data_IF_065723263042
#
_entry.id   IF_065723263042
#
_cell.length_a   1.000
_cell.length_b   1.000
_cell.length_c   1.000
_cell.angle_alpha   90.00
_cell.angle_beta   90.00
_cell.angle_gamma   90.00
#
_symmetry.space_group_name_H-M   'P 1'
#
loop_
_entity.id
_entity.type
_entity.pdbx_description
1 polymer ?
#
# COMPACT_ATOMS: atom_id res chain seq x y z
N UNK A 1 8.48 5.35 -15.46
CA UNK A 1 8.92 5.07 -14.21
C UNK A 1 8.73 6.59 -13.55
N UNK A 2 9.88 7.09 -14.08
CA UNK A 2 10.07 8.57 -13.64
C UNK A 2 8.82 9.13 -14.16
N UNK A 3 8.09 9.43 -15.38
CA UNK A 3 7.26 10.00 -15.72
C UNK A 3 5.86 9.58 -14.87
N UNK A 4 5.50 8.81 -14.42
CA UNK A 4 4.27 8.25 -13.72
C UNK A 4 4.16 8.90 -11.89
N UNK A 5 5.38 8.37 -11.28
CA UNK A 5 5.22 8.88 -10.44
C UNK A 5 5.52 10.55 -10.17
N UNK A 6 6.14 11.03 -10.98
CA UNK A 6 6.45 12.74 -10.96
C UNK A 6 4.89 13.06 -11.57
N UNK A 7 4.14 12.28 -11.85
CA UNK A 7 2.59 12.91 -12.37
C UNK A 7 1.90 13.01 -10.99
N UNK A 8 2.10 12.49 -9.88
CA UNK A 8 1.87 12.47 -8.71
C UNK A 8 2.50 13.62 -7.78
N UNK A 9 3.34 14.10 -8.06
CA UNK A 9 4.41 14.94 -7.19
C UNK A 9 3.92 16.56 -7.94
N UNK A 10 2.80 17.40 -7.47
CA UNK A 10 2.53 18.85 -7.83
C UNK A 10 3.90 20.24 -7.76
N UNK A 11 4.52 19.54 -6.90
CA UNK A 11 5.70 20.75 -6.76
C UNK A 11 7.19 20.25 -7.97
N UNK A 12 7.23 20.94 -8.53
CA UNK A 12 8.16 20.61 -9.93
C UNK A 12 9.76 20.62 -9.17
N UNK A 13 9.96 21.49 -8.09
CA UNK A 13 10.96 20.97 -7.40
C UNK A 13 11.37 19.78 -6.23
N UNK A 14 9.95 19.21 -5.89
CA UNK A 14 9.99 17.77 -5.22
C UNK A 14 10.22 16.81 -6.51
N UNK A 15 10.02 16.97 -7.73
CA UNK A 15 10.32 16.06 -8.16
C UNK A 15 11.12 15.21 -8.75
N UNK A 16 11.25 13.77 -8.76
CA UNK A 16 12.30 12.72 -8.97
C UNK A 16 13.14 12.66 -10.03
N UNK A 17 14.45 12.86 -10.48
CA UNK A 17 15.14 13.07 -11.55
C UNK A 17 16.34 11.68 -11.57
N UNK A 18 16.52 11.34 -12.72
CA UNK A 18 17.00 10.68 -13.06
C UNK A 18 18.97 11.06 -12.88
N UNK A 19 19.46 10.21 -12.25
CA UNK A 19 20.52 10.48 -11.71
C UNK A 19 21.68 9.72 -12.82
N UNK A 20 22.87 10.00 -13.35
CA UNK A 20 23.34 9.60 -14.40
C UNK A 20 24.21 8.06 -14.31
N UNK A 21 24.38 7.97 -13.15
CA UNK A 21 25.45 7.08 -12.46
C UNK A 21 24.89 6.79 -10.84
N UNK A 22 25.17 5.51 -10.47
CA UNK A 22 24.87 5.19 -9.23
C UNK A 22 26.13 5.44 -8.52
N UNK A 23 26.11 5.73 -7.08
CA UNK A 23 27.22 5.89 -6.54
C UNK A 23 28.47 4.62 -6.82
N UNK A 24 29.54 5.41 -6.41
CA UNK A 24 31.13 4.47 -6.45
C UNK A 24 30.37 3.36 -5.21
N UNK A 25 30.88 1.94 -5.31
CA UNK A 25 30.68 1.32 -4.53
C UNK A 25 29.30 0.50 -3.76
N UNK A 26 28.28 1.17 -4.50
CA UNK A 26 27.14 0.43 -4.90
C UNK A 26 26.54 -1.10 -4.92
N UNK A 27 26.11 -1.43 -4.62
CA UNK A 27 25.78 -3.05 -5.71
C UNK A 27 25.12 -2.65 -6.63
N UNK A 28 24.13 -1.88 -6.75
CA UNK A 28 23.59 -1.55 -8.25
C UNK A 28 24.71 -1.25 -9.49
N UNK A 29 25.77 -0.21 -9.08
CA UNK A 29 26.77 -0.01 -10.50
C UNK A 29 27.62 -1.31 -9.94
N UNK A 30 28.25 -2.10 -8.70
CA UNK A 30 28.92 -3.65 -8.82
C UNK A 30 28.13 -4.62 -9.68
N UNK A 31 26.92 -4.82 -9.70
CA UNK A 31 25.91 -5.86 -10.46
C UNK A 31 25.92 -5.41 -12.15
N UNK A 32 25.74 -3.97 -12.22
CA UNK A 32 26.16 -3.86 -13.64
C UNK A 32 27.62 -4.01 -14.81
N UNK A 33 28.67 -3.04 -13.79
CA UNK A 33 29.81 -3.45 -14.22
C UNK A 33 29.91 -4.67 -14.02
N UNK A 34 30.26 -5.93 -12.99
CA UNK A 34 30.87 -7.03 -13.52
C UNK A 34 29.45 -8.32 -13.88
N UNK A 35 27.89 -8.16 -13.92
CA UNK A 35 27.73 -8.37 -14.45
C UNK A 35 26.95 -8.16 -15.76
N UNK A 36 27.09 -7.27 -16.04
CA UNK A 36 26.34 -6.86 -17.42
C UNK A 36 24.66 -6.47 -17.14
N UNK A 37 24.37 -6.60 -15.58
CA UNK A 37 22.85 -6.69 -16.02
C UNK A 37 22.32 -5.49 -15.80
N UNK A 38 21.25 -5.26 -15.64
CA UNK A 38 20.71 -4.06 -15.79
C UNK A 38 20.41 -3.43 -14.07
N UNK A 39 21.14 -3.00 -13.30
CA UNK A 39 20.42 -2.55 -12.15
C UNK A 39 20.16 -1.28 -11.54
N UNK A 40 19.49 -0.96 -10.42
CA UNK A 40 19.03 0.87 -10.56
C UNK A 40 19.04 0.31 -8.99
N UNK A 41 19.21 2.10 -8.40
CA UNK A 41 18.81 2.33 -6.86
C UNK A 41 17.32 3.08 -7.17
N UNK A 42 16.13 2.89 -6.23
CA UNK A 42 15.10 3.53 -6.34
C UNK A 42 15.32 4.51 -4.95
N UNK A 43 15.24 5.70 -5.03
CA UNK A 43 15.10 6.40 -4.11
C UNK A 43 14.06 7.30 -3.98
N UNK A 44 13.08 7.83 -2.42
CA UNK A 44 12.48 8.92 -2.85
C UNK A 44 13.21 9.28 -1.06
N UNK A 45 12.40 10.77 -1.18
CA UNK A 45 13.02 11.97 -0.31
C UNK A 45 12.20 11.25 1.05
N UNK A 46 13.45 11.43 2.01
CA UNK A 46 12.78 11.04 3.16
C UNK A 46 12.89 12.77 4.51
N UNK A 47 12.74 13.85 3.76
CA UNK A 47 12.32 14.99 4.33
C UNK A 47 11.02 15.50 3.95
N UNK A 48 9.94 15.70 4.97
CA UNK A 48 8.93 16.61 4.58
C UNK A 48 7.77 15.34 3.55
N UNK A 49 8.19 14.44 3.83
CA UNK A 49 6.83 13.38 3.51
C UNK A 49 6.60 12.39 4.58
N UNK A 50 5.47 12.06 4.52
CA UNK A 50 5.31 10.78 5.03
C UNK A 50 5.25 9.42 4.92
N UNK A 51 5.67 8.67 6.10
CA UNK A 51 5.98 7.60 5.37
C UNK A 51 4.68 6.46 3.91
N UNK A 52 3.70 6.91 4.40
CA UNK A 52 2.55 5.94 3.33
C UNK A 52 2.85 6.91 2.34
N UNK A 53 3.47 7.80 2.21
CA UNK A 53 3.96 9.01 0.62
C UNK A 53 4.55 8.13 0.05
N UNK A 54 6.16 8.35 0.90
CA UNK A 54 7.19 7.55 0.67
C UNK A 54 7.09 5.96 -0.16
N UNK A 55 6.46 4.85 1.10
CA UNK A 55 5.72 3.64 0.44
C UNK A 55 5.09 3.89 -0.72
N UNK A 56 3.88 4.27 -1.06
CA UNK A 56 3.17 4.40 -2.16
C UNK A 56 3.85 4.77 -3.50
N UNK A 57 5.30 5.63 -3.23
CA UNK A 57 5.86 6.05 -4.38
C UNK A 57 7.08 5.24 -5.18
N UNK A 58 7.61 4.54 -4.16
CA UNK A 58 8.55 2.90 -4.23
C UNK A 58 7.58 1.90 -5.08
N UNK A 59 6.27 1.41 -4.44
CA UNK A 59 5.46 0.72 -4.85
C UNK A 59 4.91 1.04 -6.35
N UNK A 60 4.73 2.27 -6.58
CA UNK A 60 4.27 2.62 -7.97
C UNK A 60 5.94 2.90 -9.24
N UNK A 61 7.11 3.01 -8.52
CA UNK A 61 8.22 2.60 -9.44
C UNK A 61 8.82 1.20 -9.74
N UNK A 62 8.21 0.39 -8.42
CA UNK A 62 8.65 -1.27 -8.43
C UNK A 62 7.25 -1.45 -9.88
N UNK A 63 6.35 -1.43 -9.86
CA UNK A 63 5.06 -1.92 -10.20
C UNK A 63 5.25 -1.65 -11.87
N UNK A 64 5.82 -0.13 -12.21
CA UNK A 64 6.03 0.46 -13.66
C UNK A 64 7.21 -0.45 -14.56
N UNK A 65 8.32 -0.54 -13.45
CA UNK A 65 9.56 -1.34 -13.70
C UNK A 65 8.96 -2.94 -14.10
N UNK A 66 8.36 -3.57 -13.48
CA UNK A 66 7.92 -4.95 -13.47
C UNK A 66 6.55 -5.05 -14.76
N UNK A 67 6.14 -4.24 -14.46
CA UNK A 67 5.11 -4.47 -16.48
C UNK A 67 5.67 -3.96 -17.10
N UNK A 68 7.20 -2.87 -17.41
CA UNK A 68 7.79 -2.48 -18.11
C UNK A 68 8.50 -3.93 -18.70
N UNK A 69 8.71 -4.69 -17.60
CA UNK A 69 9.40 -5.93 -17.78
C UNK A 69 8.91 -7.14 -18.36
N UNK A 70 7.70 -7.46 -18.71
CA UNK A 70 6.22 -7.84 -18.60
C UNK A 70 6.59 -9.26 -17.37
N UNK A 71 6.43 -9.10 -16.05
CA UNK A 71 6.72 -9.61 -14.90
C UNK A 71 5.38 -9.79 -14.40
N UNK A 72 4.43 -8.39 -14.62
CA UNK A 72 3.44 -8.56 -14.24
C UNK A 72 2.57 -7.84 -15.12
N UNK A 73 0.98 -8.30 -15.12
CA UNK A 73 0.02 -7.48 -15.88
C UNK A 73 -0.95 -6.53 -15.13
N UNK A 74 -1.19 -5.20 -15.96
CA UNK A 74 -2.17 -4.56 -15.08
C UNK A 74 -2.10 -3.64 -14.37
N UNK A 75 -3.14 -2.35 -14.09
CA UNK A 75 -2.97 -1.52 -12.90
C UNK A 75 -2.51 -1.85 -11.53
N UNK A 76 -1.91 -2.95 -11.14
CA UNK A 76 -2.06 -2.61 -9.81
C UNK A 76 -1.52 -2.01 -8.91
N UNK A 77 -1.83 -1.81 -7.88
CA UNK A 77 -0.82 -0.55 -6.70
C UNK A 77 -0.09 -1.42 -6.06
N UNK A 78 -0.91 -2.88 -5.50
CA UNK A 78 0.10 -3.50 -4.77
C UNK A 78 0.69 -4.90 -5.81
N UNK A 79 1.74 -5.49 -5.36
CA UNK A 79 2.26 -6.67 -6.38
C UNK A 79 1.24 -8.05 -5.51
N UNK A 80 0.10 -8.78 -6.06
CA UNK A 80 0.13 -9.74 -5.00
C UNK A 80 0.19 -11.03 -6.20
N UNK A 81 0.23 -12.39 -5.76
CA UNK A 81 0.15 -13.13 -6.43
C UNK A 81 -0.74 -13.56 -7.19
N UNK A 82 -0.41 -14.15 -8.33
CA UNK A 82 -1.24 -14.35 -9.48
C UNK A 82 -1.94 -15.69 -9.52
N UNK A 83 -2.56 -16.41 -9.62
CA UNK A 83 -3.14 -17.43 -9.28
C UNK A 83 -3.23 -18.06 -8.12
N UNK A 84 -3.21 -17.87 -7.27
CA UNK A 84 -2.93 -18.23 -5.70
C UNK A 84 -4.51 -18.64 -5.06
N UNK A 85 -4.65 -20.00 -4.44
CA UNK A 85 -5.83 -20.34 -3.92
C UNK A 85 -5.80 -19.75 -2.49
N UNK A 86 -4.87 -18.87 -1.95
CA UNK A 86 -4.75 -18.25 -1.10
C UNK A 86 -5.40 -16.96 -0.56
N UNK A 87 -6.11 -16.92 0.28
CA UNK A 87 -7.26 -15.63 1.16
C UNK A 87 -5.97 -14.56 1.26
N UNK A 88 -6.53 -13.44 0.31
CA UNK A 88 -5.77 -12.41 0.22
C UNK A 88 -6.40 -11.59 1.43
N UNK A 89 -5.67 -10.72 2.25
CA UNK A 89 -6.30 -9.89 3.93
C UNK A 89 -5.71 -8.73 3.06
N UNK A 90 -6.11 -7.62 2.93
CA UNK A 90 -5.60 -6.07 3.53
C UNK A 90 -5.81 -6.01 4.96
N UNK A 91 -4.74 -5.35 5.38
CA UNK A 91 -5.01 -4.73 7.11
C UNK A 91 -4.59 -2.92 7.14
N UNK A 92 -5.43 -2.44 7.19
CA UNK A 92 -5.30 -1.09 6.73
C UNK A 92 -4.45 -0.71 8.07
N UNK A 93 -3.32 0.22 7.76
CA UNK A 93 -2.28 0.46 8.27
C UNK A 93 -1.95 2.11 8.03
N UNK A 94 -3.10 2.83 8.80
CA UNK A 94 -2.74 4.55 8.11
C UNK A 94 -3.27 5.20 9.49
N UNK A 95 -4.17 6.18 9.34
CA UNK A 95 -4.43 7.56 10.40
C UNK A 95 -4.83 6.62 11.58
N UNK A 96 -5.18 6.69 12.84
CA UNK A 96 -6.09 6.06 14.03
C UNK A 96 -5.75 4.85 13.85
N UNK A 97 -4.74 4.14 13.62
CA UNK A 97 -4.12 2.84 13.75
C UNK A 97 -3.19 2.26 15.18
N UNK A 98 -3.29 2.01 16.05
CA UNK A 98 -2.71 1.91 16.96
C UNK A 98 -1.32 1.34 16.28
N UNK A 99 0.12 1.49 16.92
CA UNK A 99 0.80 1.13 16.43
C UNK A 99 1.62 -0.56 16.35
N UNK A 100 1.14 -1.39 17.36
CA UNK A 100 1.45 -2.63 17.32
C UNK A 100 0.32 -3.36 16.91
N UNK A 101 -0.88 -3.20 16.10
CA UNK A 101 -1.61 -3.74 15.17
C UNK A 101 -1.91 -4.31 14.06
N UNK A 102 -1.03 -3.94 13.09
CA UNK A 102 -0.74 -4.05 11.93
C UNK A 102 0.24 -5.11 12.23
N UNK A 103 1.44 -4.97 12.79
CA UNK A 103 2.85 -5.80 12.93
C UNK A 103 2.21 -7.11 13.73
N UNK A 104 1.48 -6.94 14.88
CA UNK A 104 1.06 -8.19 15.66
C UNK A 104 0.10 -9.30 14.42
N UNK A 105 -1.13 -8.41 13.22
CA UNK A 105 -1.62 -9.31 12.31
C UNK A 105 -0.59 -9.81 11.01
N UNK A 106 0.32 -9.30 10.99
CA UNK A 106 1.64 -9.53 9.77
C UNK A 106 2.24 -10.96 10.62
N UNK A 107 2.49 -11.45 11.82
CA UNK A 107 2.64 -12.49 12.61
C UNK A 107 1.92 -12.88 12.65
N UNK A 108 0.93 -13.39 13.14
CA UNK A 108 -0.16 -14.35 13.14
C UNK A 108 -0.67 -14.78 11.87
N UNK A 109 -0.69 -14.27 10.68
CA UNK A 109 -0.96 -14.58 9.12
C UNK A 109 0.69 -14.81 8.89
N UNK A 110 1.65 -14.56 8.99
CA UNK A 110 2.77 -14.73 8.18
C UNK A 110 3.30 -16.19 8.61
N UNK A 111 2.67 -17.13 9.33
CA UNK A 111 2.88 -18.42 9.57
C UNK A 111 2.02 -19.04 8.98
N UNK A 112 0.91 -18.62 7.85
CA UNK A 112 0.01 -19.52 7.54
C UNK A 112 0.14 -19.36 5.71
N UNK A 113 -0.02 -20.56 5.57
CA UNK A 113 0.66 -21.33 3.91
C UNK A 113 -0.50 -20.41 3.05
N UNK A 114 -1.69 -20.69 3.62
CA UNK A 114 -3.23 -20.05 2.48
C UNK A 114 -3.19 -18.67 2.35
N UNK A 115 -2.33 -17.73 3.26
CA UNK A 115 -2.77 -16.49 3.52
C UNK A 115 -1.74 -15.61 3.13
N UNK A 116 -2.18 -14.54 2.27
CA UNK A 116 -1.19 -13.36 1.65
C UNK A 116 -1.96 -12.07 1.92
N UNK A 117 -1.36 -11.36 3.04
CA UNK A 117 -1.44 -10.25 3.90
C UNK A 117 -0.47 -9.19 2.92
N UNK A 118 -1.56 -8.05 2.88
CA UNK A 118 -0.63 -6.67 2.47
C UNK A 118 -1.04 -5.72 3.61
N UNK A 119 -0.54 -5.08 3.94
CA UNK A 119 -1.07 -3.33 4.63
C UNK A 119 -0.68 -2.12 3.29
N UNK A 120 -2.48 -1.55 3.82
CA UNK A 120 -2.80 -0.68 2.69
C UNK A 120 -3.13 0.56 3.41
N UNK A 121 -2.88 1.62 2.79
CA UNK A 121 -3.05 2.69 3.17
C UNK A 121 -4.46 3.45 2.56
N UNK A 122 -4.40 4.90 2.91
CA UNK A 122 -5.49 5.47 2.86
C UNK A 122 -5.76 5.89 1.41
N UNK A 123 -4.57 5.96 0.76
CA UNK A 123 -4.74 6.45 -0.70
C UNK A 123 -4.39 5.36 -1.84
N UNK A 124 -4.24 4.54 -0.86
CA UNK A 124 -4.51 2.67 -1.73
C UNK A 124 -6.04 2.53 -1.65
N UNK A 125 -6.78 2.77 -0.64
CA UNK A 125 -7.97 2.29 -0.28
C UNK A 125 -8.79 3.07 -1.93
N UNK A 126 -8.84 4.45 -1.76
CA UNK A 126 -9.05 5.28 -2.48
C UNK A 126 -8.66 5.27 -3.69
N UNK A 127 -7.86 4.15 -4.59
CA UNK A 127 -7.53 3.38 -5.74
C UNK A 127 -8.11 2.23 -5.57
N UNK A 128 -9.15 1.95 -5.18
CA UNK A 128 -9.30 0.84 -5.08
C UNK A 128 -9.26 -0.30 -4.64
N UNK A 129 -7.86 -0.44 -4.12
CA UNK A 129 -7.64 -1.62 -4.04
C UNK A 129 -7.63 -2.54 -3.40
N UNK A 130 -8.88 -2.71 -2.60
CA UNK A 130 -9.52 -3.36 -1.71
C UNK A 130 -10.25 -4.45 -3.06
N UNK A 131 -10.18 -4.10 -4.08
CA UNK A 131 -11.06 -5.18 -4.90
C UNK A 131 -9.87 -6.53 -5.22
N UNK A 132 -9.11 -6.29 -4.52
CA UNK A 132 -7.59 -7.38 -4.85
C UNK A 132 -7.80 -8.04 -3.57
N UNK A 133 -8.39 -7.94 -2.45
CA UNK A 133 -8.49 -8.83 -1.32
C UNK A 133 -10.11 -9.41 -1.34
N UNK A 134 -9.78 -10.47 -0.68
CA UNK A 134 -11.25 -11.20 -0.03
C UNK A 134 -11.31 -10.40 1.47
N UNK A 135 -10.56 -9.80 1.89
CA UNK A 135 -10.38 -9.51 3.08
C UNK A 135 -10.50 -8.30 3.95
N UNK A 136 -10.84 -7.63 4.19
CA UNK A 136 -9.79 -5.89 4.74
C UNK A 136 -10.19 -6.23 6.33
N UNK A 137 -9.21 -6.11 7.48
CA UNK A 137 -8.91 -6.04 8.72
C UNK A 137 -8.47 -4.28 9.27
N UNK A 138 -9.56 -3.86 9.93
CA UNK A 138 -9.25 -2.47 10.60
C UNK A 138 -8.65 -2.71 12.06
N UNK A 139 -8.08 -2.62 12.11
CA UNK A 139 -6.88 -2.33 13.62
C UNK A 139 -7.38 -2.13 14.66
N UNK A 140 -7.01 -2.03 15.72
CA UNK A 140 -7.30 -0.98 16.71
C UNK A 140 -6.64 0.11 16.69
N UNK A 141 -6.85 0.95 17.82
CA UNK A 141 -6.40 2.10 17.68
C UNK A 141 -7.89 3.25 18.18
N UNK A 142 -7.96 4.35 17.16
CA UNK A 142 -8.81 5.47 17.45
C UNK A 142 -10.25 5.10 16.28
N UNK A 143 -11.11 4.75 16.29
CA UNK A 143 -12.11 4.65 14.89
C UNK A 143 -12.21 6.06 14.26
N UNK A 144 -12.57 6.83 15.35
CA UNK A 144 -12.66 8.21 14.65
C UNK A 144 -11.99 9.12 13.74
N UNK A 145 -10.24 8.72 14.28
CA UNK A 145 -9.28 8.70 13.74
C UNK A 145 -9.05 7.84 12.29
N UNK A 146 -9.49 6.55 12.83
CA UNK A 146 -9.54 6.23 11.11
C UNK A 146 -10.70 6.45 9.77
N UNK A 147 -11.59 7.70 10.60
CA UNK A 147 -12.95 7.51 9.91
C UNK A 147 -12.15 8.87 9.09
N UNK A 148 -11.67 9.59 10.12
CA UNK A 148 -11.31 10.82 9.35
C UNK A 148 -10.04 10.82 8.78
N UNK A 149 -9.50 10.26 8.59
CA UNK A 149 -7.65 9.66 8.14
C UNK A 149 -8.58 9.23 6.24
N UNK A 150 -9.53 8.10 6.42
CA UNK A 150 -9.96 7.52 5.41
C UNK A 150 -11.25 8.79 4.69
N UNK A 151 -11.24 9.29 4.84
CA UNK A 151 -12.35 10.58 4.18
C UNK A 151 -13.78 10.20 3.65
N UNK A 152 -14.46 11.08 3.07
CA UNK A 152 -15.54 10.04 2.91
C UNK A 152 -15.36 9.21 1.76
N UNK A 153 -14.18 9.90 0.43
CA UNK A 153 -14.40 8.76 -0.45
C UNK A 153 -13.61 7.39 -0.12
N UNK A 154 -12.12 7.31 1.19
CA UNK A 154 -12.30 6.31 1.85
C UNK A 154 -13.11 5.17 2.08
N UNK A 155 -13.80 5.86 3.14
CA UNK A 155 -15.42 5.30 3.93
C UNK A 155 -15.82 4.85 2.57
N UNK A 156 -16.28 5.49 1.70
CA UNK A 156 -17.46 4.81 0.65
C UNK A 156 -16.60 3.75 0.31
N UNK A 157 -15.41 3.80 -0.66
CA UNK A 157 -14.84 2.70 -0.81
C UNK A 157 -14.87 1.61 -0.26
N UNK A 158 -14.70 1.25 1.07
CA UNK A 158 -14.54 0.06 1.91
C UNK A 158 -16.07 0.12 1.43
N UNK A 159 -17.26 0.53 2.24
CA UNK A 159 -18.81 0.29 2.24
C UNK A 159 -19.17 -0.84 0.88
N UNK A 160 -18.33 -0.42 -0.38
CA UNK A 160 -18.74 -0.62 -1.41
C UNK A 160 -17.86 -1.94 -1.80
N UNK A 161 -16.83 -2.34 -0.97
CA UNK A 161 -15.59 -3.36 -0.76
C UNK A 161 -16.42 -4.47 -0.58
N UNK A 162 -17.49 -4.00 0.55
CA UNK A 162 -18.46 -4.63 2.35
C UNK A 162 -19.73 -5.47 1.18
N UNK A 163 -20.21 -4.16 0.26
CA UNK A 163 -21.39 -4.54 -0.34
C UNK A 163 -21.60 -5.64 -1.39
N UNK A 164 -20.22 -5.34 -2.13
CA UNK A 164 -19.73 -6.52 -3.24
C UNK A 164 -19.44 -7.61 -2.92
N UNK A 165 -19.61 -7.58 -1.51
CA UNK A 165 -18.96 -9.13 -0.48
C UNK A 165 -17.84 -9.52 -0.30
N UNK A 166 -17.32 -8.66 -0.32
CA UNK A 166 -15.81 -8.63 0.67
C UNK A 166 -15.97 -8.36 2.11
N UNK A 167 -15.37 -9.33 2.52
CA UNK A 167 -15.42 -9.66 4.08
C UNK A 167 -14.62 -8.13 4.83
N UNK A 168 -15.31 -8.23 5.81
CA UNK A 168 -14.78 -7.29 6.93
C UNK A 168 -14.84 -7.92 8.17
N UNK A 169 -13.12 -7.47 8.96
CA UNK A 169 -13.25 -7.76 10.40
C UNK A 169 -12.55 -6.58 11.16
N UNK A 170 -13.46 -5.96 12.07
CA UNK A 170 -12.51 -4.76 12.45
C UNK A 170 -12.24 -5.27 14.20
N UNK A 171 -11.16 -5.19 14.69
CA UNK A 171 -10.84 -5.16 15.74
C UNK A 171 -10.66 -3.76 16.86
N UNK A 172 -11.54 -3.82 17.92
CA UNK A 172 -11.09 -2.57 19.15
C UNK A 172 -12.04 -1.59 17.93
N UNK A 173 -10.89 -0.48 17.75
CA UNK A 173 -11.43 1.20 17.29
C UNK A 173 -12.10 0.43 15.90
N UNK A 174 -11.72 -0.51 15.45
CA UNK A 174 -12.26 -1.13 13.92
C UNK A 174 -13.48 -1.51 13.97
N UNK A 175 -13.61 -2.45 15.01
CA UNK A 175 -15.22 -2.54 15.24
C UNK A 175 -16.18 -1.07 15.44
N UNK A 176 -15.90 -0.65 15.84
CA UNK A 176 -16.49 0.79 16.26
C UNK A 176 -16.60 1.61 15.36
N UNK A 177 -15.55 1.21 14.11
CA UNK A 177 -15.94 2.00 12.99
C UNK A 177 -16.90 1.76 12.00
N UNK A 178 -16.89 0.80 12.01
CA UNK A 178 -18.71 -0.43 11.73
C UNK A 178 -19.76 0.16 12.43
N UNK A 179 -19.54 0.80 13.10
CA UNK A 179 -20.91 0.34 14.13
C UNK A 179 -22.12 1.50 13.80
N UNK A 180 -23.02 1.40 13.67
CA UNK A 180 -23.83 1.97 12.86
C UNK A 180 -24.50 3.43 13.81
N UNK A 181 -23.95 3.97 15.04
CA UNK A 181 -24.67 4.69 16.06
C UNK A 181 -23.38 5.77 16.11
N UNK A 182 -22.23 5.55 15.11
CA UNK A 182 -21.11 7.09 15.22
C UNK A 182 -21.36 7.64 13.90
N UNK A 183 -21.70 9.17 14.12
CA UNK A 183 -21.72 10.04 12.87
C UNK A 183 -20.49 10.06 11.47
N UNK A 184 -19.53 9.05 11.61
CA UNK A 184 -18.08 9.10 11.71
C UNK A 184 -18.00 7.89 11.12
N UNK A 185 -18.82 6.85 11.30
CA UNK A 185 -18.62 5.49 10.89
C UNK A 185 -18.88 4.78 9.92
N UNK A 186 -18.26 3.55 8.98
CA UNK A 186 -18.63 2.82 7.53
C UNK A 186 -20.44 3.06 7.91
N UNK A 187 -21.29 3.06 8.48
CA UNK A 187 -22.51 2.47 8.18
C UNK A 187 -23.39 3.38 8.15
#
# INVERSE_FOLDING_TARGET
MLKAVNAEIPDPKKKLVRLRYPVDGSLARAAHEKLKVTAMILETTSKSQPLSKRVRQHRQMVHVLLNHLNMIIGPQHLILPINTKALRVAVYDAGGVGSSGPRNLDRVFGSMKNVVVRRVGVEDIGDGVLNQFELAIFPGGSGSKQAAALQPAGREAVQKFVKGGGGFVGICAGAYLAAANYKWSLA
#
